data_IF_667632506609
#
_entry.id   IF_667632506609
#
_cell.length_a   1.000
_cell.length_b   1.000
_cell.length_c   1.000
_cell.angle_alpha   90.00
_cell.angle_beta   90.00
_cell.angle_gamma   90.00
#
_symmetry.space_group_name_H-M   'P 1'
#
loop_
_entity.id
_entity.type
_entity.pdbx_description
1 polymer ?
#
# COMPACT_ATOMS: atom_id res chain seq x y z
N UNK A 1 -20.73 5.47 0.07
CA UNK A 1 -20.94 4.60 1.14
C UNK A 1 -19.78 4.64 2.19
N UNK A 2 -20.00 5.02 3.70
CA UNK A 2 -19.37 4.85 5.07
C UNK A 2 -18.46 4.12 5.38
N UNK A 3 -17.24 4.85 5.77
CA UNK A 3 -16.45 4.22 6.59
C UNK A 3 -16.63 2.55 7.12
N UNK A 4 -17.64 2.22 7.80
CA UNK A 4 -18.10 0.87 8.31
C UNK A 4 -18.29 0.17 6.77
N UNK A 5 -18.73 0.79 5.85
CA UNK A 5 -19.28 -0.22 4.78
C UNK A 5 -17.54 -0.18 3.88
N UNK A 6 -16.89 0.18 3.98
CA UNK A 6 -15.29 0.01 3.64
C UNK A 6 -15.04 -1.40 4.77
N UNK A 7 -14.88 -0.94 6.05
CA UNK A 7 -14.38 -2.10 7.02
C UNK A 7 -14.68 -3.06 6.53
N UNK A 8 -16.74 -3.32 6.49
CA UNK A 8 -17.43 -4.74 6.38
C UNK A 8 -16.76 -5.38 4.44
N UNK A 9 -16.26 -4.52 3.60
CA UNK A 9 -16.23 -4.85 2.40
C UNK A 9 -14.87 -5.38 2.57
N UNK A 10 -14.01 -4.68 3.23
CA UNK A 10 -12.20 -5.13 3.69
C UNK A 10 -12.34 -6.37 4.86
N UNK A 11 -13.65 -7.25 5.04
CA UNK A 11 -13.95 -8.02 6.08
C UNK A 11 -13.37 -7.56 7.47
N UNK A 12 -13.16 -6.32 8.20
CA UNK A 12 -13.06 -5.69 9.04
C UNK A 12 -14.23 -5.59 9.97
N UNK A 13 -14.55 -5.77 11.29
CA UNK A 13 -16.07 -5.70 12.11
C UNK A 13 -15.97 -4.01 11.42
N UNK A 14 -17.72 -3.64 11.49
CA UNK A 14 -17.43 -2.42 11.93
C UNK A 14 -17.38 -1.96 13.46
N UNK A 15 -17.11 -0.52 13.07
CA UNK A 15 -17.20 0.33 14.68
C UNK A 15 -18.31 0.08 14.82
N UNK A 16 -18.88 0.61 16.32
CA UNK A 16 -19.59 0.67 16.91
C UNK A 16 -19.76 1.78 18.04
N UNK A 17 -18.39 2.60 18.09
CA UNK A 17 -18.16 3.60 18.96
C UNK A 17 -16.90 4.53 18.32
N UNK A 18 -16.66 5.44 18.65
CA UNK A 18 -15.60 6.39 18.37
C UNK A 18 -14.08 5.93 18.78
N UNK A 19 -14.17 5.45 19.75
CA UNK A 19 -12.73 4.49 20.48
C UNK A 19 -12.38 3.45 20.20
N UNK A 20 -12.86 2.80 18.87
CA UNK A 20 -13.01 2.28 17.84
C UNK A 20 -11.52 2.08 16.88
N UNK A 21 -11.81 3.71 16.54
CA UNK A 21 -10.97 4.20 15.65
C UNK A 21 -9.81 5.00 15.91
N UNK A 22 -9.52 5.56 17.18
CA UNK A 22 -8.49 5.89 17.45
C UNK A 22 -8.63 6.25 18.92
N UNK A 23 -7.34 5.83 19.84
CA UNK A 23 -6.88 6.11 21.02
C UNK A 23 -7.22 7.79 21.41
N UNK A 24 -6.76 8.83 20.50
CA UNK A 24 -7.42 9.89 20.78
C UNK A 24 -8.45 11.14 20.88
N UNK A 25 -8.29 10.74 22.05
CA UNK A 25 -9.86 11.57 23.46
C UNK A 25 -10.42 13.03 22.27
N UNK A 26 -9.56 13.95 21.47
CA UNK A 26 -9.72 14.84 21.13
C UNK A 26 -10.76 14.39 19.47
N UNK A 27 -9.79 13.68 18.87
CA UNK A 27 -9.87 13.30 17.27
C UNK A 27 -11.52 12.35 17.89
N UNK A 28 -11.72 11.66 18.70
CA UNK A 28 -12.96 11.15 18.94
C UNK A 28 -13.96 11.74 19.63
N UNK A 29 -13.61 12.98 20.10
CA UNK A 29 -14.34 13.94 20.64
C UNK A 29 -15.22 14.62 19.09
N UNK A 30 -14.33 15.29 18.51
CA UNK A 30 -14.53 15.94 17.43
C UNK A 30 -15.17 15.12 16.08
N UNK A 31 -15.18 13.86 16.06
CA UNK A 31 -15.94 12.79 15.47
C UNK A 31 -17.38 12.38 15.55
N UNK A 32 -17.50 12.55 16.95
CA UNK A 32 -18.65 12.71 17.73
C UNK A 32 -19.70 13.94 17.55
N UNK A 33 -19.08 14.83 17.63
CA UNK A 33 -19.80 16.32 17.41
C UNK A 33 -19.90 16.20 15.73
N UNK A 34 -19.15 16.44 14.99
CA UNK A 34 -19.08 16.40 13.74
C UNK A 34 -20.45 15.53 13.26
N UNK A 35 -20.09 14.04 13.25
CA UNK A 35 -20.82 12.80 12.43
C UNK A 35 -22.37 12.21 13.14
N UNK A 36 -21.96 12.93 14.89
CA UNK A 36 -23.35 11.66 15.94
C UNK A 36 -23.15 10.79 15.97
N UNK A 37 -22.93 9.78 14.99
CA UNK A 37 -23.00 8.06 14.51
C UNK A 37 -21.81 7.89 14.17
N UNK A 38 -21.15 6.86 14.00
CA UNK A 38 -19.82 6.10 13.52
C UNK A 38 -20.38 5.82 11.95
N UNK A 39 -21.50 5.44 11.71
CA UNK A 39 -22.01 4.93 10.61
C UNK A 39 -22.00 6.19 9.38
N UNK A 40 -22.03 7.32 10.14
CA UNK A 40 -22.06 8.78 9.17
C UNK A 40 -20.43 9.18 8.87
N UNK A 41 -19.52 8.44 9.36
CA UNK A 41 -18.61 8.68 9.18
C UNK A 41 -17.81 8.25 7.31
N UNK A 42 -17.61 9.82 6.67
CA UNK A 42 -17.39 9.02 4.97
C UNK A 42 -16.22 8.54 5.30
N UNK A 43 -15.33 7.71 4.32
CA UNK A 43 -14.44 6.69 4.04
C UNK A 43 -12.94 7.65 4.33
N UNK A 44 -13.02 8.42 3.95
CA UNK A 44 -11.47 9.46 4.03
C UNK A 44 -10.94 9.76 5.67
N UNK A 45 -12.14 10.10 5.73
CA UNK A 45 -12.31 10.82 7.41
C UNK A 45 -12.16 9.72 8.43
N UNK A 46 -12.80 8.23 7.99
CA UNK A 46 -12.47 7.56 9.17
C UNK A 46 -11.23 6.99 8.41
N UNK A 47 -10.84 6.79 7.47
CA UNK A 47 -9.47 6.10 7.08
C UNK A 47 -8.07 6.63 7.70
N UNK A 48 -8.36 8.33 7.85
CA UNK A 48 -6.85 8.96 8.17
C UNK A 48 -7.03 8.64 9.92
N UNK A 49 -8.47 8.61 10.42
CA UNK A 49 -8.98 8.62 11.93
C UNK A 49 -8.29 7.51 12.23
N UNK A 50 -8.52 6.44 11.54
CA UNK A 50 -8.21 5.01 12.29
C UNK A 50 -6.31 5.41 13.01
N UNK A 51 -5.95 4.59 14.45
CA UNK A 51 -4.84 4.68 14.56
C UNK A 51 -3.68 3.41 13.85
N UNK A 52 -2.48 4.37 14.13
CA UNK A 52 -1.48 3.58 13.19
C UNK A 52 -0.79 2.34 14.10
N UNK A 53 -0.59 1.55 13.93
CA UNK A 53 0.07 0.37 14.93
C UNK A 53 1.21 0.67 14.90
N UNK A 54 2.34 0.31 16.12
CA UNK A 54 3.54 0.25 16.47
C UNK A 54 4.28 -0.40 15.36
N UNK A 55 5.08 0.38 14.58
CA UNK A 55 6.25 -0.54 13.43
C UNK A 55 5.07 -0.65 12.28
N UNK A 56 4.22 -0.23 11.84
CA UNK A 56 3.40 -0.20 10.83
C UNK A 56 3.49 1.56 10.36
N UNK A 57 3.15 1.81 8.69
CA UNK A 57 3.49 2.59 7.82
C UNK A 57 2.22 3.10 7.67
N UNK A 58 1.40 2.47 8.05
CA UNK A 58 -0.56 2.90 7.89
C UNK A 58 -1.20 2.33 8.67
N UNK A 59 -2.49 2.69 8.85
CA UNK A 59 -3.76 2.05 9.78
C UNK A 59 -4.04 0.61 8.90
N UNK A 60 -4.80 -0.32 9.93
CA UNK A 60 -5.46 -1.50 8.87
C UNK A 60 -5.81 -1.63 7.75
N UNK A 61 -7.36 -0.44 7.81
CA UNK A 61 -8.22 -0.69 6.84
C UNK A 61 -7.63 -0.15 5.74
N UNK A 62 -6.58 0.85 5.44
CA UNK A 62 -5.92 1.40 4.65
C UNK A 62 -5.01 0.65 3.80
N UNK A 63 -4.04 -0.20 5.02
CA UNK A 63 -3.50 -1.13 4.45
C UNK A 63 -3.70 -2.35 3.70
N UNK A 64 -5.31 -3.03 4.01
CA UNK A 64 -5.87 -3.66 3.50
C UNK A 64 -6.54 -3.28 2.20
N UNK A 65 -6.87 -1.83 1.67
CA UNK A 65 -7.01 -1.51 0.72
C UNK A 65 -5.93 -1.72 -0.87
N UNK A 66 -4.78 -0.96 0.05
CA UNK A 66 -3.78 -0.91 -0.61
C UNK A 66 -3.30 -1.96 -1.14
N UNK A 67 -3.27 -3.33 -0.21
CA UNK A 67 -3.00 -4.61 -0.44
C UNK A 67 -4.03 -5.32 -1.65
N UNK A 68 -5.23 -5.17 -1.82
CA UNK A 68 -6.35 -5.45 -3.10
C UNK A 68 -5.99 -4.71 -4.07
N UNK A 69 -5.95 -3.54 -3.54
CA UNK A 69 -5.48 -2.87 -5.31
C UNK A 69 -4.23 -2.89 -6.00
N UNK A 70 -3.11 -2.78 -5.07
CA UNK A 70 -2.13 -3.13 -5.63
C UNK A 70 -1.53 -4.80 -6.02
N UNK A 71 -2.23 -5.67 -5.34
CA UNK A 71 -2.05 -6.82 -6.10
C UNK A 71 -2.82 -7.21 -7.38
N UNK A 72 -3.86 -6.76 -7.27
CA UNK A 72 -5.27 -6.91 -8.27
C UNK A 72 -4.60 -6.11 -9.47
N UNK A 73 -3.79 -5.02 -9.13
CA UNK A 73 -3.26 -4.06 -10.45
C UNK A 73 -1.87 -5.10 -10.97
N UNK A 74 -1.25 -5.18 -9.99
CA UNK A 74 0.65 -5.96 -10.30
C UNK A 74 0.47 -7.43 -11.01
N UNK A 75 -0.62 -8.07 -10.70
CA UNK A 75 -0.62 -9.46 -10.58
C UNK A 75 -1.61 -9.99 -11.88
N UNK A 76 -2.49 -9.01 -12.16
CA UNK A 76 -2.96 -9.22 -13.91
C UNK A 76 -2.58 -8.39 -14.38
N UNK A 77 -1.38 -7.62 -14.63
CA UNK A 77 -0.48 -6.95 -15.22
C UNK A 77 -0.23 -7.88 -17.06
N UNK A 78 -1.06 -7.57 -18.09
CA UNK A 78 -0.55 -8.55 -18.97
C UNK A 78 0.87 -9.33 -19.58
N UNK A 79 1.38 -8.15 -18.77
CA UNK A 79 2.74 -8.56 -19.08
C UNK A 79 3.80 -9.58 -18.30
N UNK A 80 2.64 -10.36 -17.32
CA UNK A 80 2.82 -11.49 -16.42
C UNK A 80 1.71 -12.70 -17.14
N UNK A 81 0.77 -12.70 -18.25
CA UNK A 81 0.55 -13.66 -18.38
C UNK A 81 1.22 -14.72 -18.93
N UNK A 82 0.81 -15.68 -18.92
CA UNK A 82 2.25 -17.07 -18.97
C UNK A 82 2.68 -16.95 -20.59
N UNK A 83 1.99 -16.51 -21.52
CA UNK A 83 2.19 -16.77 -23.02
C UNK A 83 3.01 -15.22 -23.35
N UNK A 84 2.53 -14.27 -22.09
CA UNK A 84 3.81 -13.11 -22.94
C UNK A 84 4.85 -12.87 -22.07
N UNK A 85 5.18 -13.63 -20.53
CA UNK A 85 5.97 -13.34 -20.07
C UNK A 85 7.03 -14.13 -20.14
N UNK A 86 8.18 -13.99 -21.46
CA UNK A 86 8.67 -14.69 -21.94
C UNK A 86 9.94 -13.82 -22.88
N UNK A 87 11.25 -14.67 -22.89
CA UNK A 87 12.01 -13.85 -23.75
C UNK A 87 12.00 -13.82 -25.19
N UNK A 88 10.91 -14.39 -25.84
CA UNK A 88 10.44 -13.65 -27.22
C UNK A 88 10.08 -12.35 -27.31
N UNK A 89 9.16 -12.43 -26.37
CA UNK A 89 8.01 -10.73 -26.06
C UNK A 89 9.66 -9.93 -25.58
N UNK A 90 10.06 -10.13 -24.44
CA UNK A 90 11.32 -8.94 -24.02
C UNK A 90 12.31 -9.20 -25.02
N UNK A 91 13.04 -9.79 -25.72
CA UNK A 91 13.72 -10.04 -26.69
C UNK A 91 14.90 -10.83 -25.44
N UNK A 92 16.03 -10.72 -25.80
CA UNK A 92 17.19 -11.77 -25.31
C UNK A 92 17.56 -10.76 -24.32
N UNK A 93 18.12 -9.52 -24.51
CA UNK A 93 19.02 -8.99 -23.38
C UNK A 93 17.72 -8.13 -22.26
N UNK A 94 16.60 -8.10 -22.65
CA UNK A 94 15.49 -7.28 -21.86
C UNK A 94 14.65 -8.22 -20.86
N UNK A 95 14.95 -9.55 -21.17
CA UNK A 95 14.62 -10.64 -20.54
C UNK A 95 15.98 -10.85 -19.45
N UNK A 96 17.03 -11.44 -19.71
CA UNK A 96 18.49 -11.10 -19.09
C UNK A 96 18.48 -9.67 -17.97
N UNK A 97 17.27 -8.26 -18.45
CA UNK A 97 17.64 -7.56 -17.56
C UNK A 97 16.43 -7.76 -16.40
N UNK A 98 14.97 -8.46 -16.92
CA UNK A 98 14.45 -9.07 -15.75
C UNK A 98 15.04 -9.98 -15.13
N UNK A 99 15.00 -10.86 -15.45
CA UNK A 99 15.72 -12.03 -14.72
C UNK A 99 17.07 -11.71 -13.82
N UNK A 100 17.87 -10.79 -13.93
CA UNK A 100 18.85 -10.05 -12.85
C UNK A 100 18.62 -8.90 -12.06
N UNK A 101 17.69 -8.21 -12.45
CA UNK A 101 17.24 -7.03 -11.64
C UNK A 101 16.75 -7.60 -10.63
N UNK A 102 17.48 -7.58 -9.49
CA UNK A 102 17.04 -7.91 -7.96
C UNK A 102 16.77 -6.76 -6.99
N UNK A 103 17.56 -5.49 -6.87
CA UNK A 103 17.53 -4.60 -5.98
C UNK A 103 17.50 -3.31 -6.73
N UNK A 104 16.92 -2.08 -5.77
CA UNK A 104 17.00 -0.84 -6.65
C UNK A 104 18.66 -0.40 -6.55
N UNK A 105 19.33 -1.04 -6.38
CA UNK A 105 21.08 -1.02 -6.17
C UNK A 105 21.07 -1.56 -7.62
N UNK A 106 20.81 -2.82 -7.91
CA UNK A 106 20.80 -3.12 -9.66
C UNK A 106 20.42 -1.65 -10.57
N UNK A 107 19.51 -1.09 -10.20
CA UNK A 107 18.34 -0.44 -11.39
C UNK A 107 19.40 1.00 -11.18
N UNK A 108 20.08 2.09 -10.13
CA UNK A 108 20.54 2.81 -10.00
C UNK A 108 21.76 2.90 -10.07
N UNK A 109 22.87 1.67 -10.06
CA UNK A 109 24.31 1.12 -10.86
C UNK A 109 24.07 1.12 -12.33
N UNK A 110 23.18 0.66 -13.15
CA UNK A 110 23.10 0.24 -14.45
C UNK A 110 23.08 1.57 -14.83
N UNK A 111 22.52 2.86 -14.42
CA UNK A 111 22.02 4.26 -14.58
C UNK A 111 22.59 5.72 -14.25
N UNK A 112 23.85 4.67 -13.60
CA UNK A 112 24.66 5.94 -13.23
C UNK A 112 25.99 5.92 -13.97
N UNK A 113 26.84 7.12 -14.59
CA UNK A 113 27.82 7.24 -15.08
C UNK A 113 29.38 7.01 -14.04
N UNK A 114 29.43 6.24 -13.08
CA UNK A 114 30.61 6.39 -12.38
C UNK A 114 31.13 4.61 -12.34
N UNK A 115 31.89 4.20 -12.99
CA UNK A 115 32.28 3.17 -13.36
C UNK A 115 33.38 2.74 -11.60
N UNK A 116 33.64 3.21 -11.16
CA UNK A 116 34.56 2.92 -9.89
C UNK A 116 33.60 3.11 -8.33
N UNK A 117 32.41 3.12 -8.86
CA UNK A 117 31.42 3.29 -7.86
C UNK A 117 30.23 2.56 -7.65
N UNK A 118 29.97 1.86 -6.46
CA UNK A 118 28.87 1.06 -6.72
C UNK A 118 27.93 1.47 -5.53
N UNK A 119 26.45 2.15 -5.59
CA UNK A 119 25.70 2.41 -4.33
C UNK A 119 24.79 1.71 -3.84
N UNK A 120 24.78 1.60 -2.49
CA UNK A 120 23.94 0.69 -1.86
C UNK A 120 22.32 1.78 -1.72
N UNK A 121 21.48 1.01 -2.10
CA UNK A 121 20.16 1.72 -2.33
C UNK A 121 19.02 0.87 -1.98
N UNK A 122 18.52 1.28 -0.43
CA UNK A 122 17.60 0.50 -0.08
C UNK A 122 16.49 1.39 0.10
N UNK A 123 15.13 0.92 0.49
CA UNK A 123 14.19 1.60 1.12
C UNK A 123 14.12 1.85 2.44
N UNK A 124 15.16 1.02 3.40
CA UNK A 124 15.49 1.12 4.87
C UNK A 124 15.74 2.35 4.80
N UNK A 125 15.84 2.63 6.40
CA UNK A 125 16.73 3.57 6.92
C UNK A 125 17.69 3.22 7.58
N UNK A 126 19.09 3.33 6.95
CA UNK A 126 20.66 2.97 7.38
C UNK A 126 20.74 3.12 9.25
#
# INVERSE_FOLDING_TARGET
>A
ASYNDYREMSKFPRVTDFDQITADEDTQRELKRLYGDVNNIEFYVGLYAEDVPPNAAVAPLVNRLIAIDAFSQALTNPLLAENIFNEETFSPVGWEVIQNTNTLSDVVNRNTQQPDKSYKVTFDNP
#
